data_IF_334441336064
#
_entry.id   IF_334441336064
#
_cell.length_a   1.000
_cell.length_b   1.000
_cell.length_c   1.000
_cell.angle_alpha   90.00
_cell.angle_beta   90.00
_cell.angle_gamma   90.00
#
_symmetry.space_group_name_H-M   'P 1'
#
loop_
_entity.id
_entity.type
_entity.pdbx_description
1 polymer ?
#
# COMPACT_ATOMS: atom_id res chain seq x y z
N UNK A 1 13.23 1.19 2.00
CA UNK A 1 11.66 1.90 2.38
C UNK A 1 10.97 0.28 1.32
N UNK A 2 10.37 -0.50 2.51
CA UNK A 2 9.33 -1.49 1.64
C UNK A 2 7.79 -1.19 2.37
N UNK A 3 7.26 -1.17 1.25
CA UNK A 3 5.76 -0.92 1.60
C UNK A 3 5.01 -1.77 1.15
N UNK A 4 4.54 -3.01 2.03
CA UNK A 4 3.54 -3.86 1.52
C UNK A 4 3.43 -5.00 3.13
N UNK A 5 1.79 -4.33 3.56
CA UNK A 5 1.54 -5.47 4.17
C UNK A 5 0.09 -5.48 4.45
N UNK A 6 -1.42 -5.12 3.58
CA UNK A 6 -2.95 -5.13 3.57
C UNK A 6 -3.36 -5.81 4.52
N UNK A 7 -3.44 -5.62 5.49
CA UNK A 7 -4.25 -6.00 7.14
C UNK A 7 -5.14 -5.38 6.98
N UNK A 8 -6.32 -6.21 7.24
CA UNK A 8 -7.55 -5.96 7.67
C UNK A 8 -7.46 -6.10 9.02
N UNK A 9 -7.75 -4.16 9.15
CA UNK A 9 -7.97 -3.92 10.79
C UNK A 9 -9.37 -4.30 11.15
N UNK A 10 -9.54 -4.38 12.33
CA UNK A 10 -11.10 -3.81 13.09
C UNK A 10 -12.25 -4.79 12.80
N UNK A 11 -12.19 -6.03 11.58
CA UNK A 11 -12.99 -6.83 11.14
C UNK A 11 -13.99 -6.87 12.39
N UNK A 12 -15.20 -6.53 11.86
CA UNK A 12 -16.62 -7.12 12.56
C UNK A 12 -18.07 -6.08 12.68
N UNK A 13 -19.30 -6.63 13.23
CA UNK A 13 -20.37 -6.84 13.07
C UNK A 13 -21.37 -5.46 13.93
N UNK A 14 -20.56 -5.13 14.89
CA UNK A 14 -21.04 -4.15 15.88
C UNK A 14 -20.61 -2.94 15.69
N UNK A 15 -18.96 -2.14 15.25
CA UNK A 15 -18.62 -0.96 15.11
C UNK A 15 -18.64 -0.71 13.71
N UNK A 16 -19.27 0.80 13.14
CA UNK A 16 -19.04 1.21 12.36
C UNK A 16 -18.76 2.45 12.10
N UNK A 17 -18.00 2.59 11.56
CA UNK A 17 -17.55 4.53 11.22
C UNK A 17 -18.04 4.83 9.62
N UNK A 18 -17.40 5.99 9.68
CA UNK A 18 -18.04 6.41 7.90
C UNK A 18 -16.97 6.24 7.17
N UNK A 19 -15.74 5.69 7.52
CA UNK A 19 -14.45 5.13 6.40
C UNK A 19 -14.34 3.73 6.34
N UNK A 20 -15.37 3.15 7.13
CA UNK A 20 -15.26 1.46 7.04
C UNK A 20 -15.95 0.87 5.74
N UNK A 21 -14.88 0.49 5.38
CA UNK A 21 -15.33 -0.63 4.16
C UNK A 21 -15.99 -1.26 3.73
N UNK A 22 -17.11 -2.29 3.58
CA UNK A 22 -18.06 -3.27 3.46
C UNK A 22 -17.96 -4.49 2.79
N UNK A 23 -18.52 -6.15 3.72
CA UNK A 23 -18.73 -7.18 2.69
C UNK A 23 -19.57 -8.03 3.25
N UNK A 24 -19.93 -8.55 2.26
CA UNK A 24 -21.38 -9.51 2.52
C UNK A 24 -20.57 -10.95 3.07
N UNK A 25 -20.50 -11.05 4.25
CA UNK A 25 -19.87 -12.43 4.57
C UNK A 25 -21.12 -13.47 5.08
N UNK A 26 -20.87 -14.95 4.92
CA UNK A 26 -21.69 -15.98 5.10
C UNK A 26 -21.46 -16.33 6.08
N UNK A 27 -22.57 -16.62 7.43
CA UNK A 27 -22.48 -16.88 8.46
C UNK A 27 -23.72 -17.58 8.81
N UNK A 28 -23.96 -18.80 8.91
CA UNK A 28 -24.67 -20.37 8.65
C UNK A 28 -24.96 -19.73 7.39
N UNK A 29 -26.69 -20.09 7.39
CA UNK A 29 -27.27 -19.85 6.29
C UNK A 29 -27.89 -18.19 5.62
N UNK A 30 -27.17 -17.09 6.77
CA UNK A 30 -27.05 -16.00 6.43
C UNK A 30 -26.27 -14.84 5.81
N UNK A 31 -26.95 -14.08 4.90
CA UNK A 31 -25.65 -13.60 4.70
C UNK A 31 -25.65 -12.11 5.36
N UNK A 32 -24.67 -11.33 6.07
CA UNK A 32 -24.72 -10.62 7.04
C UNK A 32 -23.94 -9.19 6.47
N UNK A 33 -23.78 -7.98 6.77
CA UNK A 33 -22.86 -7.03 6.51
C UNK A 33 -21.87 -7.18 7.74
N UNK A 34 -20.36 -7.20 7.07
CA UNK A 34 -19.24 -7.00 7.92
C UNK A 34 -18.81 -5.90 7.33
N UNK A 35 -18.21 -5.34 8.54
CA UNK A 35 -17.27 -3.62 8.71
C UNK A 35 -16.02 -3.91 9.05
N UNK A 36 -15.16 -3.29 7.79
CA UNK A 36 -13.48 -3.62 8.06
C UNK A 36 -12.93 -2.44 7.69
N UNK A 37 -11.45 -2.23 8.24
CA UNK A 37 -10.30 -1.45 7.56
C UNK A 37 -9.37 -2.03 6.87
N UNK A 38 -9.14 -1.68 5.56
CA UNK A 38 -7.51 -2.08 4.92
C UNK A 38 -6.62 -0.69 5.18
N UNK A 39 -5.38 -1.37 5.50
CA UNK A 39 -4.47 -0.17 5.15
C UNK A 39 -3.39 -0.55 4.60
N UNK A 40 -2.32 0.61 3.99
CA UNK A 40 -1.03 -0.09 3.45
C UNK A 40 -0.06 0.43 4.39
N UNK A 41 1.14 -0.17 4.40
CA UNK A 41 1.68 0.11 5.74
C UNK A 41 3.70 0.66 5.19
N UNK A 42 4.06 1.18 5.30
CA UNK A 42 5.33 1.88 5.05
C UNK A 42 6.66 1.42 6.30
N UNK A 43 7.40 0.40 6.06
CA UNK A 43 8.43 0.42 7.08
C UNK A 43 9.80 0.23 6.47
N UNK A 44 10.63 1.36 7.01
CA UNK A 44 12.11 1.04 6.66
C UNK A 44 12.29 -0.78 6.55
N UNK A 45 13.58 -0.88 6.03
CA UNK A 45 14.19 -1.89 5.97
C UNK A 45 15.76 -1.89 5.71
N UNK A 46 16.51 -3.22 6.16
CA UNK A 46 17.66 -2.63 6.61
C UNK A 46 18.54 -2.36 7.62
N UNK A 47 17.56 -2.79 8.74
CA UNK A 47 17.85 -2.62 9.80
C UNK A 47 17.25 -4.52 10.88
N UNK A 48 17.85 -4.54 11.94
CA UNK A 48 17.37 -5.89 12.76
C UNK A 48 15.81 -5.87 13.04
N UNK A 49 15.25 -4.82 13.19
CA UNK A 49 13.99 -4.54 13.29
C UNK A 49 13.05 -3.99 12.22
N UNK A 50 12.20 -4.18 11.64
CA UNK A 50 11.49 -3.37 10.26
C UNK A 50 10.98 -1.59 11.20
N UNK A 51 11.51 -0.66 10.96
CA UNK A 51 10.59 0.23 11.28
C UNK A 51 9.69 0.94 10.96
N UNK A 52 8.50 1.06 11.13
CA UNK A 52 7.07 1.32 10.55
C UNK A 52 7.20 2.83 10.53
N UNK A 53 7.19 4.13 9.31
CA UNK A 53 7.13 5.39 9.10
C UNK A 53 6.12 5.64 9.43
N UNK A 54 4.98 5.25 8.76
CA UNK A 54 3.72 5.20 8.53
C UNK A 54 2.58 4.49 8.49
N UNK A 55 0.85 4.47 8.51
CA UNK A 55 0.21 3.80 7.76
C UNK A 55 -0.80 4.75 6.88
N UNK A 56 -1.18 4.55 6.20
CA UNK A 56 -2.68 5.04 5.48
C UNK A 56 -3.53 4.02 5.22
N UNK A 57 -4.83 4.95 5.52
CA UNK A 57 -6.21 3.65 5.38
C UNK A 57 -6.50 3.74 4.25
N UNK A 58 -6.91 2.63 3.32
CA UNK A 58 -8.14 2.48 2.06
C UNK A 58 -8.83 3.46 2.68
N UNK A 59 -9.78 3.93 1.69
CA UNK A 59 -11.26 4.28 1.45
C UNK A 59 -12.25 3.74 1.24
N UNK A 60 -13.30 3.62 1.70
CA UNK A 60 -14.00 3.14 0.96
C UNK A 60 -14.57 3.35 -0.58
N UNK A 61 -14.60 1.56 -1.39
CA UNK A 61 -13.98 1.98 -2.88
C UNK A 61 -12.80 2.16 -3.37
N UNK A 62 -12.04 2.44 -2.57
CA UNK A 62 -10.49 2.56 -3.28
C UNK A 62 -9.85 1.25 -3.87
N UNK A 63 -8.85 1.48 -4.65
CA UNK A 63 -8.19 0.44 -4.54
C UNK A 63 -6.86 0.57 -3.78
N UNK A 64 -5.93 -0.52 -3.34
CA UNK A 64 -4.51 -0.30 -2.34
C UNK A 64 -3.65 0.60 -3.38
N UNK A 65 -3.60 0.92 -4.70
CA UNK A 65 -2.69 1.95 -4.94
C UNK A 65 -2.94 3.04 -4.45
N UNK A 66 -4.27 3.61 -4.66
CA UNK A 66 -4.64 5.04 -4.38
C UNK A 66 -4.52 5.52 -2.76
N UNK A 67 -4.41 4.53 -1.91
CA UNK A 67 -3.97 4.78 -0.89
C UNK A 67 -2.51 4.96 -0.65
N UNK A 68 -1.34 3.75 -1.42
CA UNK A 68 -0.16 3.69 -1.02
C UNK A 68 0.46 5.15 -1.63
N UNK A 69 -0.20 5.54 -2.87
CA UNK A 69 0.40 6.62 -3.85
C UNK A 69 -0.11 7.84 -2.64
N UNK A 70 -0.80 7.99 -1.89
CA UNK A 70 -1.03 9.05 -0.62
C UNK A 70 -0.46 9.22 0.41
N UNK A 71 0.24 7.76 0.84
CA UNK A 71 1.19 7.24 2.18
C UNK A 71 2.69 7.66 0.91
N UNK A 72 3.10 7.44 -0.04
CA UNK A 72 4.11 7.59 -0.57
C UNK A 72 4.63 9.15 -0.59
N UNK A 73 3.45 10.23 -1.54
CA UNK A 73 3.92 11.37 -1.30
C UNK A 73 3.61 12.04 0.19
N UNK A 74 3.06 11.64 1.22
CA UNK A 74 3.30 11.68 2.06
C UNK A 74 4.62 11.64 3.15
N UNK A 75 5.23 10.76 2.66
CA UNK A 75 6.76 10.06 3.36
C UNK A 75 7.47 10.90 2.89
N UNK A 76 7.53 11.18 1.50
CA UNK A 76 8.33 11.71 0.79
C UNK A 76 8.82 13.14 0.83
N UNK A 77 7.53 13.84 1.31
CA UNK A 77 7.56 15.25 1.90
C UNK A 77 8.31 15.25 3.59
N UNK A 78 7.64 13.97 4.13
CA UNK A 78 8.13 14.49 5.60
C UNK A 78 9.12 13.24 6.30
N UNK A 79 9.80 12.10 5.47
CA UNK A 79 10.58 11.27 5.93
C UNK A 79 11.45 11.34 4.65
N UNK A 80 11.33 11.92 3.44
CA UNK A 80 11.95 11.53 1.93
C UNK A 80 13.83 11.43 1.90
N UNK A 81 14.22 12.45 3.17
CA UNK A 81 15.80 11.95 4.05
C UNK A 81 16.75 10.95 4.25
N UNK A 82 15.44 10.13 4.93
CA UNK A 82 15.48 8.83 5.83
C UNK A 82 15.81 7.55 4.86
N UNK A 83 15.34 7.42 3.04
CA UNK A 83 15.43 6.23 2.57
C UNK A 83 16.12 7.18 0.92
N UNK A 84 16.95 6.23 0.49
CA UNK A 84 17.36 6.59 -0.78
C UNK A 84 16.55 5.82 -1.76
N UNK A 85 16.09 4.71 -1.39
CA UNK A 85 14.95 3.81 -2.06
C UNK A 85 13.68 3.31 -1.97
N UNK A 86 12.54 3.12 -2.49
CA UNK A 86 11.59 2.93 -2.52
C UNK A 86 11.36 1.10 -3.18
N UNK A 87 10.91 0.41 -2.06
CA UNK A 87 10.89 -1.05 -2.56
C UNK A 87 9.09 -1.39 -2.51
N UNK A 88 8.57 -1.62 -3.68
CA UNK A 88 7.34 -2.75 -3.78
C UNK A 88 7.26 -3.62 -4.84
N UNK A 89 6.10 -4.35 -4.20
CA UNK A 89 5.73 -5.48 -5.42
C UNK A 89 5.38 -5.14 -6.91
N UNK A 90 5.04 -6.31 -7.43
CA UNK A 90 4.69 -5.97 -8.85
C UNK A 90 3.32 -5.08 -8.64
N UNK A 91 2.59 -5.32 -8.02
CA UNK A 91 1.37 -4.41 -8.04
C UNK A 91 1.74 -2.92 -8.08
N UNK A 92 2.88 -2.31 -7.29
CA UNK A 92 3.06 -1.46 -7.02
C UNK A 92 3.98 -0.47 -8.88
N UNK A 93 3.94 -1.36 -9.76
CA UNK A 93 4.74 -1.62 -10.85
C UNK A 93 3.61 0.18 -11.98
N UNK A 94 3.74 0.66 -11.45
CA UNK A 94 2.85 1.53 -11.93
C UNK A 94 3.33 2.97 -12.52
N UNK A 95 3.16 3.54 -13.89
CA UNK A 95 4.16 4.59 -14.10
C UNK A 95 3.96 5.50 -13.38
N UNK A 96 2.71 6.26 -12.42
CA UNK A 96 2.66 7.64 -11.45
C UNK A 96 3.69 6.88 -10.02
N UNK A 97 3.67 5.97 -9.95
CA UNK A 97 4.37 5.87 -8.69
C UNK A 97 5.99 5.43 -9.05
N UNK A 98 6.44 5.03 -9.97
CA UNK A 98 7.44 5.65 -10.96
C UNK A 98 8.23 6.87 -10.71
N UNK A 99 7.26 7.56 -11.38
CA UNK A 99 7.27 9.11 -11.77
C UNK A 99 7.23 9.76 -10.31
N UNK A 100 6.32 9.38 -9.80
CA UNK A 100 6.71 10.14 -8.32
C UNK A 100 7.91 9.85 -7.55
N UNK A 101 8.42 8.66 -7.52
CA UNK A 101 9.71 8.40 -6.68
C UNK A 101 10.52 9.23 -7.67
N UNK A 102 11.01 9.09 -9.38
CA UNK A 102 11.87 9.33 -9.78
C UNK A 102 12.09 11.04 -9.27
N UNK A 103 10.86 11.99 -9.48
CA UNK A 103 10.57 13.24 -9.31
C UNK A 103 11.40 13.73 -7.90
N UNK A 104 11.48 12.65 -6.80
CA UNK A 104 12.00 13.29 -5.61
C UNK A 104 13.20 12.59 -5.54
N UNK A 105 13.93 11.95 -6.21
CA UNK A 105 15.24 11.72 -7.01
C UNK A 105 15.71 10.16 -5.88
N UNK A 106 14.36 9.41 -6.08
CA UNK A 106 14.37 7.92 -5.63
C UNK A 106 14.69 6.84 -6.65
N UNK A 107 15.50 6.26 -5.87
CA UNK A 107 15.66 4.71 -6.59
C UNK A 107 14.31 3.90 -6.21
N UNK A 108 13.89 3.03 -7.26
CA UNK A 108 12.26 2.01 -7.00
C UNK A 108 13.14 0.85 -7.28
N UNK A 109 12.78 -0.14 -6.84
CA UNK A 109 12.75 -1.79 -6.72
C UNK A 109 11.41 -2.29 -6.84
N UNK A 110 10.98 -3.23 -7.40
CA UNK A 110 10.12 -3.86 -7.55
C UNK A 110 10.32 -5.25 -8.04
N UNK A 111 9.55 -6.18 -7.52
CA UNK A 111 9.68 -7.44 -7.36
C UNK A 111 8.68 -8.26 -8.63
N UNK A 112 8.69 -8.23 -9.57
CA UNK A 112 8.31 -8.79 -10.90
C UNK A 112 7.64 -10.11 -10.40
N UNK A 113 6.88 -10.44 -10.50
CA UNK A 113 5.77 -11.90 -10.66
C UNK A 113 5.20 -11.42 -11.83
N UNK A 114 5.36 -12.53 -12.45
CA UNK A 114 5.42 -13.11 -13.79
C UNK A 114 5.96 -12.18 -14.83
N UNK A 115 6.54 -12.49 -16.16
CA UNK A 115 7.35 -11.94 -16.68
C UNK A 115 6.17 -10.88 -17.87
N UNK A 116 6.40 -9.62 -16.91
CA UNK A 116 5.78 -8.45 -17.55
C UNK A 116 6.83 -8.21 -18.76
N UNK A 117 7.38 -8.27 -19.82
CA UNK A 117 8.26 -8.09 -21.02
C UNK A 117 8.49 -6.05 -21.17
N UNK A 118 6.99 -5.16 -21.05
CA UNK A 118 6.86 -4.07 -21.45
C UNK A 118 7.65 -3.35 -19.94
N UNK A 119 7.83 -4.10 -18.79
CA UNK A 119 7.99 -3.15 -17.57
C UNK A 119 9.97 -3.02 -17.63
N UNK A 120 10.14 -4.09 -18.64
CA UNK A 120 11.48 -4.22 -18.46
C UNK A 120 12.13 -3.00 -19.77
N UNK A 121 11.36 -2.91 -21.07
CA UNK A 121 12.19 -2.43 -21.64
C UNK A 121 11.77 -0.57 -21.22
N UNK A 122 10.38 -0.27 -20.12
CA UNK A 122 10.86 0.77 -19.93
C UNK A 122 12.06 1.42 -18.88
N UNK A 123 12.69 -0.03 -18.37
CA UNK A 123 13.36 0.32 -17.77
C UNK A 123 15.10 0.28 -18.23
N UNK A 124 14.93 0.39 -19.28
CA UNK A 124 16.61 0.48 -19.93
C UNK A 124 16.48 1.83 -20.52
#
# INVERSE_FOLDING_TARGET
MWLWTVTSFFAGRHHRCSLCSQRLVSVGQEKVIECYHRGVIAHLIGYDLPLVLDVEMQRPGEGEMAAARRLLERLLVRYGRFFDAVLGDALYLESQMFNLCLAHRKHVLAVLKVNNASLLEDAN
#
